data_IF_893497738895
#
_entry.id   IF_893497738895
#
_cell.length_a   1.000
_cell.length_b   1.000
_cell.length_c   1.000
_cell.angle_alpha   90.00
_cell.angle_beta   90.00
_cell.angle_gamma   90.00
#
_symmetry.space_group_name_H-M   'P 1'
#
loop_
_entity.id
_entity.type
_entity.pdbx_description
1 polymer ?
#
# COMPACT_ATOMS: atom_id res chain seq x y z
N UNK A 1 -16.97 -7.15 1.22
CA UNK A 1 -17.17 -6.92 0.29
C UNK A 1 -17.15 -5.21 0.07
N UNK A 2 -16.44 -4.58 0.07
CA UNK A 2 -16.10 -2.91 -0.52
C UNK A 2 -17.49 -2.96 -1.21
N UNK A 3 -18.35 -1.49 -0.79
CA UNK A 3 -19.32 -0.94 -1.61
C UNK A 3 -19.06 -0.55 -2.92
N UNK A 4 -20.08 -1.01 -3.36
CA UNK A 4 -19.95 -0.20 -5.42
C UNK A 4 -19.73 1.05 -5.26
N UNK A 5 -19.88 1.73 -3.84
CA UNK A 5 -19.61 3.64 -4.16
C UNK A 5 -17.93 3.58 -4.10
N UNK A 6 -17.72 2.88 -3.20
CA UNK A 6 -16.16 2.83 -2.98
C UNK A 6 -15.23 2.80 -4.18
N UNK A 7 -16.11 1.73 -4.91
CA UNK A 7 -15.16 1.11 -6.25
C UNK A 7 -15.69 2.17 -7.14
N UNK A 8 -16.33 2.93 -7.26
CA UNK A 8 -16.64 3.47 -8.75
C UNK A 8 -15.95 5.09 -8.45
N UNK A 9 -15.71 5.61 -7.23
CA UNK A 9 -15.06 6.14 -6.75
C UNK A 9 -13.21 6.08 -6.79
N UNK A 10 -13.22 5.14 -7.09
CA UNK A 10 -11.80 4.57 -7.36
C UNK A 10 -11.25 4.52 -8.36
N UNK A 11 -12.18 3.95 -9.16
CA UNK A 11 -12.17 3.87 -10.75
C UNK A 11 -12.08 4.88 -11.16
N UNK A 12 -12.85 5.63 -11.36
CA UNK A 12 -13.03 7.22 -11.70
C UNK A 12 -11.35 8.19 -11.62
N UNK A 13 -11.31 8.06 -10.30
CA UNK A 13 -10.10 8.99 -9.69
C UNK A 13 -8.73 8.53 -9.29
N UNK A 14 -8.32 7.26 -9.21
CA UNK A 14 -7.08 6.60 -9.02
C UNK A 14 -7.26 4.81 -9.42
N UNK A 15 -7.76 4.78 -10.64
CA UNK A 15 -7.31 3.00 -11.58
C UNK A 15 -6.22 2.31 -10.69
N UNK A 16 -4.67 3.14 -10.92
CA UNK A 16 -3.89 2.26 -10.26
C UNK A 16 -4.44 1.15 -9.01
N UNK A 17 -4.85 2.04 -8.17
CA UNK A 17 -5.13 1.09 -7.14
C UNK A 17 -5.92 -0.08 -6.63
N UNK A 18 -6.78 -0.62 -7.85
CA UNK A 18 -8.23 -1.34 -7.96
C UNK A 18 -7.73 -2.59 -7.12
N UNK A 19 -6.67 -2.94 -7.79
CA UNK A 19 -6.14 -4.70 -7.71
C UNK A 19 -5.17 -3.96 -5.80
N UNK A 20 -5.42 -3.17 -5.37
CA UNK A 20 -4.73 -3.43 -4.10
C UNK A 20 -5.75 -3.61 -2.27
N UNK A 21 -5.36 -4.55 -1.66
CA UNK A 21 -6.57 -4.36 -0.59
C UNK A 21 -6.75 -3.13 -0.04
N UNK A 22 -7.83 -3.03 0.24
CA UNK A 22 -8.23 -1.65 0.78
C UNK A 22 -8.18 -2.24 2.46
N UNK A 23 -6.97 -1.18 3.14
CA UNK A 23 -6.59 -1.18 4.08
C UNK A 23 -7.74 0.48 5.18
N UNK A 24 -8.97 -0.26 4.72
CA UNK A 24 -9.79 0.81 5.62
C UNK A 24 -11.32 -0.08 5.95
N UNK A 25 -11.94 0.31 7.27
CA UNK A 25 -13.28 -0.23 7.22
C UNK A 25 -14.18 -0.13 5.99
N UNK A 26 -15.05 -0.66 6.16
CA UNK A 26 -16.74 -1.09 5.23
C UNK A 26 -17.00 -0.06 4.98
N UNK A 27 -17.27 0.55 6.07
CA UNK A 27 -17.89 2.36 6.02
C UNK A 27 -17.29 3.04 5.61
N UNK A 28 -16.08 3.07 5.61
CA UNK A 28 -15.73 4.42 4.36
C UNK A 28 -15.84 4.48 3.16
N UNK A 29 -16.83 4.51 2.83
CA UNK A 29 -17.58 3.91 0.90
C UNK A 29 -18.02 5.08 0.51
N UNK A 30 -17.21 6.27 0.53
CA UNK A 30 -17.14 7.69 -0.21
C UNK A 30 -18.40 8.41 -0.22
N UNK A 31 -19.59 7.99 0.65
CA UNK A 31 -20.82 8.73 1.27
C UNK A 31 -20.50 10.37 1.62
N UNK A 32 -19.74 10.24 2.33
CA UNK A 32 -19.49 11.34 3.13
C UNK A 32 -19.10 12.38 1.87
N UNK A 33 -17.74 12.22 1.05
CA UNK A 33 -17.50 13.12 -0.31
C UNK A 33 -18.93 13.60 -1.43
N UNK A 34 -20.08 12.16 -1.58
CA UNK A 34 -21.17 12.58 -2.48
C UNK A 34 -22.17 13.20 -1.84
N UNK A 35 -22.25 13.47 -0.23
CA UNK A 35 -23.04 14.26 0.96
C UNK A 35 -22.35 16.21 0.10
N UNK A 36 -21.17 15.53 0.41
CA UNK A 36 -20.64 17.50 0.48
C UNK A 36 -20.58 18.05 -0.77
N UNK A 37 -20.61 17.33 -1.97
CA UNK A 37 -21.19 17.53 -3.75
C UNK A 37 -22.29 17.53 -3.82
N UNK A 38 -23.30 16.75 -3.02
CA UNK A 38 -24.98 17.19 -2.89
C UNK A 38 -25.10 18.59 -2.12
N UNK A 39 -24.72 19.38 -1.72
CA UNK A 39 -24.48 20.75 -1.12
C UNK A 39 -23.67 21.71 -1.90
N UNK A 40 -23.36 21.16 -2.72
CA UNK A 40 -22.50 22.16 -3.80
C UNK A 40 -20.96 22.60 -3.45
N UNK A 41 -20.29 21.30 -2.35
CA UNK A 41 -18.70 21.73 -1.92
C UNK A 41 -18.24 21.17 -3.34
N UNK A 42 -17.32 21.88 -3.72
CA UNK A 42 -15.83 21.30 -4.48
C UNK A 42 -14.70 20.29 -3.85
N UNK A 43 -14.53 19.65 -4.54
CA UNK A 43 -13.63 18.35 -4.35
C UNK A 43 -12.12 18.83 -5.04
N UNK A 44 -11.02 18.37 -4.43
CA UNK A 44 -10.13 18.56 -5.21
C UNK A 44 -8.76 17.40 -4.33
N UNK A 45 -8.15 17.26 -5.26
CA UNK A 45 -6.94 15.82 -5.28
C UNK A 45 -7.31 14.09 -5.07
N UNK A 46 -8.78 14.44 -5.74
CA UNK A 46 -9.80 12.88 -6.19
C UNK A 46 -8.39 11.78 -6.32
N UNK A 47 -7.40 11.87 -6.99
CA UNK A 47 -6.58 11.52 -7.62
C UNK A 47 -5.11 11.14 -6.27
N UNK A 48 -5.25 12.05 -5.48
CA UNK A 48 -4.69 11.44 -3.85
C UNK A 48 -4.92 10.54 -3.36
N UNK A 49 -4.14 9.22 -3.45
CA UNK A 49 -4.20 8.17 -2.57
C UNK A 49 -3.06 7.73 -1.51
N UNK A 50 -3.30 7.26 -0.38
CA UNK A 50 -2.12 6.64 0.17
C UNK A 50 -2.02 4.97 0.10
N UNK A 51 -0.79 5.17 -0.36
CA UNK A 51 -0.98 3.48 -0.68
C UNK A 51 0.43 2.96 0.47
N UNK A 52 -0.09 2.05 1.32
CA UNK A 52 1.59 1.82 2.23
C UNK A 52 1.45 0.45 1.36
N UNK A 53 2.83 -0.10 1.68
CA UNK A 53 3.85 -0.84 1.47
C UNK A 53 3.62 -2.09 2.40
N UNK A 54 3.22 -3.26 2.16
CA UNK A 54 2.82 -4.27 3.71
C UNK A 54 3.80 -4.94 3.71
N UNK A 55 4.70 -4.28 4.46
CA UNK A 55 5.91 -5.29 4.79
C UNK A 55 6.66 -4.90 5.98
N UNK A 56 6.59 -5.76 6.87
CA UNK A 56 7.07 -5.86 7.96
C UNK A 56 8.23 -4.62 8.50
N UNK A 57 8.27 -3.53 9.17
CA UNK A 57 9.41 -2.76 8.80
C UNK A 57 10.87 -3.17 9.72
N UNK A 58 10.62 -4.05 10.73
CA UNK A 58 12.00 -4.78 11.09
C UNK A 58 13.26 -5.96 9.99
N UNK A 59 11.96 -6.25 9.14
CA UNK A 59 12.21 -6.68 8.18
C UNK A 59 12.99 -6.34 6.94
N UNK A 60 12.25 -5.02 6.81
CA UNK A 60 12.50 -4.19 5.63
C UNK A 60 14.06 -3.35 5.79
N UNK A 61 14.34 -3.09 6.42
CA UNK A 61 15.39 -2.04 7.36
C UNK A 61 16.49 -3.16 7.22
N UNK A 62 16.55 -4.39 7.46
CA UNK A 62 17.83 -5.15 7.63
C UNK A 62 17.68 -6.20 6.06
N UNK A 63 16.90 -5.79 5.07
CA UNK A 63 17.38 -6.06 3.68
C UNK A 63 17.45 -4.89 2.41
N UNK A 64 17.89 -5.22 1.22
CA UNK A 64 18.04 -4.62 0.54
C UNK A 64 16.48 -4.73 -0.78
N UNK A 65 15.50 -3.43 -0.90
CA UNK A 65 14.64 -3.60 -1.43
C UNK A 65 14.59 -3.70 -3.02
N UNK A 66 14.54 -4.27 -4.28
CA UNK A 66 14.78 -4.03 -5.32
C UNK A 66 13.48 -4.35 -6.41
N UNK A 67 13.69 -3.82 -7.74
CA UNK A 67 12.93 -3.81 -8.28
C UNK A 67 12.50 -4.96 -8.93
N UNK A 68 11.94 -5.50 -10.20
CA UNK A 68 12.01 -6.44 -10.89
C UNK A 68 13.64 -6.39 -12.19
N UNK A 69 13.89 -5.24 -12.02
CA UNK A 69 15.20 -5.28 -12.70
C UNK A 69 16.32 -5.65 -11.83
N UNK A 70 16.47 -5.65 -10.74
CA UNK A 70 17.46 -5.92 -9.73
C UNK A 70 17.98 -4.75 -9.24
N UNK A 71 17.69 -3.80 -9.12
CA UNK A 71 18.21 -2.41 -9.21
C UNK A 71 17.21 -1.87 -7.81
N UNK A 72 18.17 -1.71 -6.66
CA UNK A 72 17.64 -0.91 -5.18
C UNK A 72 16.95 0.68 -5.99
N UNK A 73 16.22 0.96 -5.83
CA UNK A 73 15.38 2.26 -6.13
C UNK A 73 14.18 2.97 -4.44
N UNK A 74 14.66 2.90 -3.76
CA UNK A 74 14.25 3.41 -2.32
C UNK A 74 15.27 3.31 -0.85
N UNK A 75 14.85 3.56 -0.01
CA UNK A 75 15.80 3.66 1.03
C UNK A 75 14.49 2.78 1.72
N UNK A 76 15.11 1.80 2.33
CA UNK A 76 14.50 1.16 3.29
C UNK A 76 13.64 1.83 4.60
N UNK A 77 14.13 2.40 4.82
CA UNK A 77 14.38 3.13 6.36
C UNK A 77 13.58 4.41 5.99
N UNK A 78 12.50 4.22 5.26
CA UNK A 78 11.34 5.46 4.86
C UNK A 78 9.79 5.28 5.15
N UNK A 79 9.19 6.63 5.37
CA UNK A 79 7.56 6.26 5.56
C UNK A 79 6.76 4.70 4.72
N UNK A 80 6.54 3.84 5.24
CA UNK A 80 5.51 2.84 4.05
C UNK A 80 4.71 3.50 3.01
N UNK A 81 3.88 4.50 3.21
CA UNK A 81 3.29 5.30 2.38
C UNK A 81 4.21 5.42 1.25
N UNK A 82 5.61 5.74 1.46
CA UNK A 82 6.24 6.92 0.17
C UNK A 82 6.82 5.01 -0.72
N UNK A 83 7.14 4.44 0.49
CA UNK A 83 7.75 3.06 -0.57
C UNK A 83 6.67 2.30 -1.02
N UNK A 84 5.21 2.22 -0.68
CA UNK A 84 3.99 1.60 -1.49
C UNK A 84 3.68 2.87 -2.83
N UNK A 85 3.98 4.39 -2.57
CA UNK A 85 3.74 4.49 -4.05
C UNK A 85 5.02 4.53 -5.04
N UNK A 86 6.47 5.04 -3.98
CA UNK A 86 7.11 4.43 -5.01
C UNK A 86 7.08 3.32 -6.28
N UNK A 87 6.58 2.16 -5.41
CA UNK A 87 6.97 0.42 -5.86
C UNK A 87 5.35 0.57 -6.92
N UNK A 88 4.34 1.08 -6.53
CA UNK A 88 3.35 0.84 -7.44
C UNK A 88 3.43 2.01 -9.11
N UNK A 89 3.47 3.28 -8.39
CA UNK A 89 4.01 4.41 -9.25
C UNK A 89 5.24 4.09 -10.41
N UNK A 90 6.41 3.90 -9.84
CA UNK A 90 7.64 3.55 -10.59
C UNK A 90 8.34 2.44 -10.72
N UNK A 91 7.75 1.46 -10.00
CA UNK A 91 8.28 0.01 -10.30
C UNK A 91 7.63 -1.32 -10.77
N UNK A 92 6.35 -0.81 -11.40
CA UNK A 92 5.44 -1.72 -12.12
C UNK A 92 4.81 -2.79 -11.26
N UNK A 93 4.56 -1.63 -10.20
CA UNK A 93 4.02 -2.62 -8.49
C UNK A 93 4.96 -3.82 -8.66
N UNK A 94 5.81 -3.72 -8.50
CA UNK A 94 7.02 -5.13 -8.15
C UNK A 94 8.21 -4.67 -7.27
N UNK A 95 8.48 -5.56 -6.37
CA UNK A 95 9.41 -5.09 -5.40
C UNK A 95 9.69 -6.68 -4.84
N UNK A 96 11.52 -6.89 -4.61
CA UNK A 96 11.78 -7.75 -3.62
C UNK A 96 13.00 -7.56 -2.79
N UNK A 97 12.11 -7.79 -1.54
CA UNK A 97 13.23 -7.72 -0.27
C UNK A 97 14.29 -8.73 -0.62
N UNK A 98 15.51 -8.33 -0.77
CA UNK A 98 16.74 -9.53 -0.26
C UNK A 98 17.08 -9.41 0.59
N UNK A 99 17.32 -10.37 1.61
CA UNK A 99 17.67 -10.42 2.65
C UNK A 99 18.59 -11.60 3.31
N UNK A 100 19.20 -11.44 4.21
CA UNK A 100 19.72 -13.02 4.39
C UNK A 100 19.12 -13.63 5.67
N UNK A 101 19.17 -15.11 5.61
CA UNK A 101 18.73 -16.14 6.39
C UNK A 101 18.37 -15.45 7.78
N UNK A 102 19.81 -15.76 8.56
CA UNK A 102 19.82 -14.82 9.83
C UNK A 102 19.16 -13.52 9.85
N UNK A 103 18.65 -12.63 9.55
CA UNK A 103 18.11 -11.77 9.65
C UNK A 103 17.02 -11.72 9.44
N UNK A 104 16.20 -12.54 8.32
CA UNK A 104 15.00 -13.08 8.39
C UNK A 104 14.44 -13.73 9.25
N UNK A 105 15.47 -14.74 9.75
CA UNK A 105 15.25 -15.43 11.23
C UNK A 105 14.90 -14.70 12.05
N UNK A 106 15.57 -13.66 12.82
CA UNK A 106 15.25 -12.86 13.35
C UNK A 106 13.93 -11.70 13.59
N UNK A 107 14.07 -11.34 12.31
CA UNK A 107 12.87 -10.05 12.34
C UNK A 107 11.73 -10.97 12.10
N UNK A 108 11.82 -12.30 11.75
CA UNK A 108 10.38 -13.16 12.03
C UNK A 108 9.59 -13.65 12.80
N UNK A 109 11.14 -13.50 13.97
CA UNK A 109 10.96 -14.35 15.23
C UNK A 109 9.87 -12.36 16.45
N UNK A 110 10.32 -11.86 15.94
CA UNK A 110 9.76 -10.31 16.74
C UNK A 110 8.03 -10.60 16.69
N UNK A 111 7.75 -9.92 18.10
CA UNK A 111 6.57 -10.03 18.33
C UNK A 111 5.88 -9.20 17.44
N UNK A 112 6.36 -8.10 16.74
CA UNK A 112 5.36 -7.38 16.12
C UNK A 112 4.82 -7.84 14.55
N UNK A 113 5.82 -8.81 14.27
CA UNK A 113 5.11 -10.26 13.05
C UNK A 113 4.16 -10.35 13.47
N UNK A 114 2.95 -9.61 12.97
CA UNK A 114 1.77 -9.86 12.98
C UNK A 114 1.67 -10.77 11.69
N UNK A 115 1.25 -12.49 11.93
CA UNK A 115 1.20 -13.81 10.70
C UNK A 115 -0.08 -13.27 9.55
N UNK A 116 -0.63 -12.53 9.53
CA UNK A 116 -1.58 -12.29 9.21
C UNK A 116 -1.34 -11.07 8.02
N UNK A 117 -0.23 -10.30 8.25
CA UNK A 117 0.16 -9.29 7.22
C UNK A 117 1.07 -10.37 5.78
N UNK A 118 1.26 -11.42 6.64
CA UNK A 118 2.46 -11.93 5.45
C UNK A 118 1.59 -13.07 4.64
N UNK A 119 0.56 -13.41 5.17
CA UNK A 119 -0.59 -14.08 4.11
C UNK A 119 -1.62 -13.51 3.63
N UNK A 120 -2.04 -12.61 3.01
CA UNK A 120 -2.69 -12.47 1.89
C UNK A 120 -2.19 -12.96 0.36
N UNK A 121 -3.43 -13.93 0.30
CA UNK A 121 -3.01 -14.30 -1.27
C UNK A 121 -3.36 -13.51 -1.85
N UNK A 122 -2.35 -13.58 -3.28
CA UNK A 122 -2.66 -13.24 -4.60
C UNK A 122 -3.76 -13.15 -5.52
#
# INVERSE_FOLDING_TARGET
PVSDANFTLRDANAPRILGSPAASIEAHDGRAIQMGQSIGAATAHMDATEVAFFCDPQLLVRGILVNGRGQRYINEDTYPGRLGQATLFHQENQAFLVIDETAFEEGSASETSSPELLMQPT
#
